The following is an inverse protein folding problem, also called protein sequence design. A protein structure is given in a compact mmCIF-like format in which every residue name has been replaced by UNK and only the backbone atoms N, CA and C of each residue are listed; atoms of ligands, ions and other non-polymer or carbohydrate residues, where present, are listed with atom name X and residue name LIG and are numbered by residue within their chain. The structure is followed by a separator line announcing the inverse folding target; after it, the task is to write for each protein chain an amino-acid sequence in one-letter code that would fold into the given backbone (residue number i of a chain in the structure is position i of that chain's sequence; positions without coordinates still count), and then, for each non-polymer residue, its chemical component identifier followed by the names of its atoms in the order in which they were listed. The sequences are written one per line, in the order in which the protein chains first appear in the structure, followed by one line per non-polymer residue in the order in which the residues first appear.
data_IF_447255743920
#
_entry.id   IF_447255743920
#
_cell.length_a   1.000
_cell.length_b   1.000
_cell.length_c   1.000
_cell.angle_alpha   90.00
_cell.angle_beta   90.00
_cell.angle_gamma   90.00
#
_symmetry.space_group_name_H-M   'P 1'
#
loop_
_entity.id
_entity.type
_entity.pdbx_description
1 polymer ?
#
# COMPACT_ATOMS: atom_id res chain seq x y z
N UNK A 1 0.22 -7.54 6.04
CA UNK A 1 0.20 -6.35 6.29
C UNK A 1 -0.65 -5.89 5.32
N UNK A 2 0.10 -5.53 4.46
CA UNK A 2 -0.98 -4.40 2.64
C UNK A 2 -2.24 -5.00 2.76
N UNK A 3 -2.94 -6.19 2.92
CA UNK A 3 -4.05 -6.77 2.60
C UNK A 3 -4.92 -6.11 3.39
N UNK A 4 -4.63 -6.59 5.43
CA UNK A 4 -5.65 -6.05 5.87
C UNK A 4 -5.68 -4.54 6.13
N UNK A 5 -4.81 -3.37 5.59
CA UNK A 5 -4.36 -2.31 6.19
C UNK A 5 -5.12 -1.87 4.35
N UNK A 6 -4.85 -2.33 3.80
CA UNK A 6 -5.09 -1.25 2.29
C UNK A 6 -6.76 -1.93 1.71
N UNK A 7 -6.68 -3.39 1.72
CA UNK A 7 -7.60 -4.24 1.01
C UNK A 7 -9.12 -4.45 1.58
N UNK A 8 -8.78 -4.18 3.40
CA UNK A 8 -10.16 -4.06 4.53
C UNK A 8 -10.24 -2.79 4.81
N UNK A 9 -8.98 -2.50 5.37
CA UNK A 9 -9.51 -1.16 6.36
C UNK A 9 -9.57 0.43 5.50
N UNK A 10 -8.99 -0.14 4.04
CA UNK A 10 -9.13 1.16 3.47
C UNK A 10 -10.70 0.91 2.50
N UNK A 11 -11.59 0.05 2.69
CA UNK A 11 -12.69 -0.79 1.93
C UNK A 11 -13.54 0.52 2.02
N UNK A 12 -14.87 0.34 1.54
CA UNK A 12 -15.94 0.93 1.29
C UNK A 12 -16.77 0.30 2.61
N UNK A 13 -17.01 -1.03 2.45
CA UNK A 13 -17.34 -2.11 3.88
C UNK A 13 -16.59 -1.60 5.31
N UNK A 14 -15.40 -1.98 5.24
CA UNK A 14 -15.20 -1.52 6.49
C UNK A 14 -15.46 -0.12 6.94
N UNK A 15 -15.75 1.15 6.11
CA UNK A 15 -15.96 2.56 6.54
C UNK A 15 -17.89 2.31 6.94
N UNK A 16 -18.30 1.49 6.34
CA UNK A 16 -19.90 0.77 7.47
C UNK A 16 -19.53 0.70 8.71
N UNK A 17 -18.46 -0.30 8.73
CA UNK A 17 -18.49 -0.85 10.03
C UNK A 17 -17.78 -0.08 10.84
N UNK A 18 -16.86 0.91 10.55
CA UNK A 18 -16.17 1.38 11.65
C UNK A 18 -17.02 2.56 11.25
N UNK A 19 -17.63 4.06 10.75
CA UNK A 19 -18.39 5.05 11.23
C UNK A 19 -19.07 4.88 12.64
N UNK A 20 -20.13 4.08 12.65
CA UNK A 20 -21.12 3.91 14.15
C UNK A 20 -20.11 3.78 15.17
N UNK A 21 -18.80 3.51 15.87
CA UNK A 21 -17.98 2.95 16.47
C UNK A 21 -17.41 4.25 16.56
N UNK A 22 -16.72 4.99 15.87
CA UNK A 22 -16.16 6.22 15.31
C UNK A 22 -16.93 7.19 16.02
N UNK A 23 -18.52 7.35 15.76
CA UNK A 23 -19.85 8.40 16.38
C UNK A 23 -19.77 7.97 17.95
N UNK A 24 -19.83 6.36 17.84
CA UNK A 24 -19.45 6.34 19.68
C UNK A 24 -18.50 6.51 20.40
N UNK A 25 -17.15 6.98 20.19
CA UNK A 25 -15.96 7.15 20.88
C UNK A 25 -16.02 8.51 20.44
N UNK A 26 -15.94 9.43 19.40
CA UNK A 26 -16.32 10.84 19.32
C UNK A 26 -17.45 11.32 19.30
N UNK A 27 -18.14 11.66 20.23
CA UNK A 27 -19.75 12.54 20.36
C UNK A 27 -19.60 13.50 19.47
N UNK A 28 -18.16 14.52 19.06
CA UNK A 28 -18.10 15.88 18.19
C UNK A 28 -17.99 15.37 16.72
N UNK A 29 -17.96 14.36 16.98
CA UNK A 29 -17.82 13.59 15.61
C UNK A 29 -19.40 14.12 14.24
N UNK A 30 -19.74 14.38 13.11
CA UNK A 30 -20.87 14.95 12.82
C UNK A 30 -21.88 13.56 12.73
N UNK A 31 -22.99 14.25 13.44
CA UNK A 31 -24.27 13.48 13.32
C UNK A 31 -24.79 13.55 11.72
N UNK A 32 -23.84 13.36 10.97
CA UNK A 32 -24.24 13.53 9.07
C UNK A 32 -23.26 13.07 8.60
N UNK A 33 -22.23 12.12 9.14
CA UNK A 33 -20.85 12.15 8.61
C UNK A 33 -21.89 10.67 7.62
N UNK A 34 -21.36 10.53 6.62
CA UNK A 34 -21.81 9.00 6.42
C UNK A 34 -20.41 8.04 5.75
N UNK A 35 -20.59 6.28 5.63
CA UNK A 35 -19.65 5.58 4.93
C UNK A 35 -19.15 6.57 3.99
N UNK A 36 -19.57 6.81 2.85
CA UNK A 36 -18.52 7.09 2.09
C UNK A 36 -18.15 8.84 1.75
N UNK A 37 -18.48 9.82 2.92
CA UNK A 37 -17.36 10.63 3.48
C UNK A 37 -16.23 10.00 4.35
N UNK A 38 -16.27 8.79 5.60
CA UNK A 38 -15.40 8.44 6.02
C UNK A 38 -14.51 7.93 5.03
N UNK A 39 -14.88 6.70 4.00
CA UNK A 39 -14.51 6.13 2.59
C UNK A 39 -13.18 6.88 2.39
N UNK A 40 -14.24 8.29 1.81
CA UNK A 40 -13.48 9.28 1.05
C UNK A 40 -12.50 10.15 1.86
N UNK A 41 -12.86 10.60 3.09
CA UNK A 41 -11.39 10.35 4.04
C UNK A 41 -10.74 9.95 4.31
N UNK A 42 -10.35 8.62 4.23
CA UNK A 42 -9.95 7.60 4.39
C UNK A 42 -8.73 7.63 3.28
N UNK A 43 -9.06 7.64 2.00
CA UNK A 43 -8.25 7.60 1.15
C UNK A 43 -7.95 9.09 -0.02
N UNK A 44 -7.24 9.97 0.51
CA UNK A 44 -7.17 10.95 0.21
C UNK A 44 -5.80 10.93 -0.47
N UNK A 45 -5.84 11.36 -1.79
CA UNK A 45 -3.96 11.18 -2.57
C UNK A 45 -3.72 12.52 -1.99
N UNK A 46 -2.54 12.54 -1.58
CA UNK A 46 -1.98 13.60 -0.88
C UNK A 46 -1.06 14.29 -1.36
N UNK A 47 -0.79 15.96 -1.52
CA UNK A 47 -0.31 16.88 -2.73
C UNK A 47 -0.16 18.09 -1.50
N UNK A 48 1.02 17.96 -1.14
CA UNK A 48 2.53 17.18 -1.78
C UNK A 48 2.64 16.37 -0.96
N UNK A 49 3.38 15.20 -1.71
CA UNK A 49 3.57 13.60 -0.50
C UNK A 49 5.22 13.16 -0.41
N UNK A 50 5.62 14.31 0.88
CA UNK A 50 6.70 14.23 1.10
C UNK A 50 7.90 12.78 1.81
N UNK A 51 6.46 12.47 2.85
CA UNK A 51 7.12 11.43 3.54
C UNK A 51 6.69 10.15 3.30
N UNK A 52 7.41 9.19 2.94
CA UNK A 52 7.02 7.60 2.69
C UNK A 52 5.74 6.99 3.37
N UNK A 53 6.24 7.18 4.69
CA UNK A 53 5.02 6.43 5.73
C UNK A 53 3.51 7.16 6.09
N UNK A 54 3.88 8.42 5.27
CA UNK A 54 2.56 8.94 5.37
C UNK A 54 2.02 9.45 4.05
N UNK A 55 2.53 8.48 3.08
CA UNK A 55 2.12 8.64 1.70
C UNK A 55 0.77 7.83 1.33
N UNK A 56 -0.03 8.04 0.27
CA UNK A 56 -1.37 7.38 -0.25
C UNK A 56 -1.09 6.40 -0.57
N UNK A 57 -2.18 5.94 -1.56
CA UNK A 57 -1.86 4.30 -2.11
C UNK A 57 -1.56 4.27 -3.36
N UNK A 58 -1.92 6.01 -3.73
CA UNK A 58 -1.13 6.28 -5.55
C UNK A 58 0.18 7.13 -5.46
N UNK A 59 0.32 7.69 -4.78
CA UNK A 59 1.92 8.51 -4.71
C UNK A 59 2.87 7.57 -3.53
N UNK A 60 2.72 6.34 -2.85
CA UNK A 60 3.40 5.36 -2.34
C UNK A 60 4.30 4.15 -3.41
N UNK A 61 3.76 3.54 -4.37
CA UNK A 61 4.87 3.28 -5.08
C UNK A 61 6.36 4.03 -5.97
N UNK A 62 6.10 5.18 -5.98
CA UNK A 62 6.91 6.29 -6.86
C UNK A 62 7.95 6.47 -5.38
N UNK A 63 7.49 6.66 -4.50
CA UNK A 63 8.47 6.82 -3.55
C UNK A 63 9.39 5.32 -3.41
N UNK A 64 9.01 4.65 -3.40
CA UNK A 64 9.72 3.36 -3.43
C UNK A 64 10.79 2.88 -4.96
N UNK A 65 10.12 3.77 -5.71
CA UNK A 65 10.84 3.24 -7.18
C UNK A 65 12.28 4.87 -6.56
N UNK A 66 12.14 5.71 -6.15
CA UNK A 66 13.17 6.84 -6.14
C UNK A 66 14.20 6.15 -4.54
N UNK A 67 13.91 5.61 -4.07
CA UNK A 67 14.65 4.82 -3.59
C UNK A 67 15.75 3.56 -3.98
N UNK A 68 15.06 2.80 -5.21
CA UNK A 68 15.19 1.80 -5.99
C UNK A 68 16.56 2.65 -6.78
N UNK A 69 15.96 3.53 -7.09
CA UNK A 69 17.09 4.01 -8.25
C UNK A 69 18.33 4.40 -7.76
N UNK A 70 17.79 4.94 -6.71
CA UNK A 70 19.24 5.33 -5.76
C UNK A 70 20.31 4.27 -5.12
N UNK A 71 19.44 3.57 -4.86
CA UNK A 71 20.11 2.13 -4.47
C UNK A 71 20.91 1.62 -5.27
N UNK A 72 20.29 1.41 -6.54
CA UNK A 72 20.69 0.95 -8.15
C UNK A 72 21.72 1.67 -8.36
N UNK A 73 22.15 3.33 -8.18
CA UNK A 73 22.81 4.40 -8.56
C UNK A 73 23.77 3.81 -8.19
N UNK A 74 24.01 3.98 -6.76
CA UNK A 74 25.08 3.06 -5.76
C UNK A 74 25.74 2.57 -6.34
N UNK A 75 24.93 1.39 -6.56
CA UNK A 75 25.52 -0.55 -6.38
C UNK A 75 26.21 -0.22 -7.75
N UNK A 76 25.70 0.43 -8.12
CA UNK A 76 26.73 0.41 -10.10
C UNK A 76 27.96 1.60 -10.53
N UNK A 77 28.15 2.18 -9.24
CA UNK A 77 29.00 3.20 -8.59
C UNK A 77 29.01 4.42 -9.81
N UNK A 78 27.21 4.46 -10.17
CA UNK A 78 27.11 5.94 -11.28
C UNK A 78 27.13 6.98 -10.73
N UNK A 79 26.95 7.06 -8.83
CA UNK A 79 27.02 8.23 -7.86
C UNK A 79 27.88 7.75 -6.57
N UNK A 80 28.53 8.90 -5.93
CA UNK A 80 29.33 8.68 -4.37
C UNK A 80 27.54 9.16 -3.49
N UNK A 81 28.07 8.38 -2.51
CA UNK A 81 27.20 8.81 -1.41
C UNK A 81 26.83 10.24 -1.19
N UNK A 82 28.09 10.86 -1.11
CA UNK A 82 27.91 12.52 -1.18
C UNK A 82 26.50 13.34 -2.52
N UNK A 83 26.20 12.51 -3.05
CA UNK A 83 25.16 13.14 -4.54
C UNK A 83 23.86 12.37 -3.89
N UNK A 84 23.72 11.81 -2.92
CA UNK A 84 22.04 11.19 -2.43
C UNK A 84 21.64 12.33 -2.45
N UNK A 85 21.75 13.98 -1.53
CA UNK A 85 20.75 14.44 -1.43
C UNK A 85 20.24 15.30 -2.65
N UNK A 86 21.34 15.63 -3.34
CA UNK A 86 20.90 16.28 -4.80
C UNK A 86 20.13 15.16 -5.85
N UNK A 87 20.17 14.22 -5.98
CA UNK A 87 19.55 13.30 -6.81
C UNK A 87 18.44 12.95 -5.78
N UNK A 88 18.20 12.77 -4.67
CA UNK A 88 17.49 12.70 -3.90
C UNK A 88 16.21 13.88 -4.32
N UNK A 89 16.23 15.01 -3.92
CA UNK A 89 15.79 16.07 -4.45
C UNK A 89 14.89 16.48 -5.92
N UNK A 90 16.38 15.71 -7.03
CA UNK A 90 15.61 15.76 -8.58
C UNK A 90 14.62 14.85 -8.60
N UNK A 91 15.17 13.94 -8.16
CA UNK A 91 13.72 12.34 -8.03
C UNK A 91 12.24 13.09 -7.34
N UNK A 92 12.11 13.28 -6.53
CA UNK A 92 11.01 13.92 -5.76
C UNK A 92 10.40 15.03 -6.36
N UNK A 93 11.67 15.95 -7.28
CA UNK A 93 10.32 16.91 -8.17
C UNK A 93 10.15 15.89 -9.41
N UNK A 94 10.87 14.92 -9.89
CA UNK A 94 10.40 14.28 -11.25
C UNK A 94 9.28 13.36 -11.10
N UNK A 95 9.05 12.57 -9.84
CA UNK A 95 8.07 11.55 -9.94
C UNK A 95 7.07 12.20 -9.02
N UNK A 96 6.97 13.14 -7.91
CA UNK A 96 6.41 13.56 -7.29
C UNK A 96 5.74 15.07 -7.46
N UNK A 97 6.48 15.86 -8.01
CA UNK A 97 6.29 17.23 -8.21
C UNK A 97 6.38 18.46 -6.75
N UNK A 98 7.35 17.36 -6.13
CA UNK A 98 7.68 18.58 -4.84
C UNK A 98 9.18 18.21 -4.34
N UNK A 99 9.59 19.16 -3.54
CA UNK A 99 10.85 19.16 -2.97
C UNK A 99 11.35 19.27 -1.82
N UNK A 100 11.86 17.77 -0.85
CA UNK A 100 11.78 18.27 0.48
C UNK A 100 12.33 19.56 0.60
N UNK A 101 12.45 20.45 1.99
CA UNK A 101 13.15 21.82 2.35
C UNK A 101 14.03 21.53 3.12
N UNK A 102 14.68 20.09 3.85
CA UNK A 102 15.36 19.94 4.63
C UNK A 102 15.90 18.00 4.46
N UNK A 103 17.28 17.90 4.58
CA UNK A 103 17.51 16.41 4.56
C UNK A 103 16.57 15.73 5.19
N UNK A 104 16.05 16.17 6.05
CA UNK A 104 15.32 15.53 7.41
C UNK A 104 14.24 14.85 6.66
N UNK A 105 13.27 15.54 5.74
CA UNK A 105 12.25 15.63 4.90
C UNK A 105 12.30 14.91 3.65
N UNK A 106 13.88 14.95 3.39
CA UNK A 106 14.34 14.05 2.32
C UNK A 106 15.60 12.71 2.74
N UNK A 107 16.86 12.66 2.11
CA UNK A 107 17.20 11.44 2.05
C UNK A 107 17.56 10.94 3.19
N UNK A 108 17.19 11.74 4.12
CA UNK A 108 17.25 11.28 5.63
C UNK A 108 16.11 10.46 6.15
N UNK A 109 14.50 10.72 6.04
CA UNK A 109 13.53 10.56 6.21
C UNK A 109 13.29 9.08 6.64
N UNK A 110 14.62 8.03 6.09
CA UNK A 110 14.14 6.72 6.48
C UNK A 110 15.34 6.07 7.01
N UNK A 111 15.10 4.98 8.25
CA UNK A 111 16.20 4.13 8.93
C UNK A 111 16.84 3.25 7.74
N UNK A 112 16.42 2.63 6.81
CA UNK A 112 16.64 1.63 6.38
C UNK A 112 18.13 1.50 5.64
N UNK A 113 18.78 3.08 5.07
CA UNK A 113 20.10 2.84 4.77
C UNK A 113 21.43 3.16 5.82
N UNK A 114 21.19 3.38 7.11
CA UNK A 114 21.76 2.89 8.29
C UNK A 114 21.75 1.55 8.99
N UNK A 115 20.61 1.03 8.74
CA UNK A 115 20.68 -0.42 9.37
C UNK A 115 20.92 -1.26 8.34
N UNK A 116 21.76 -0.71 6.72
CA UNK A 116 22.14 -1.80 6.31
C UNK A 116 21.43 -2.45 5.54
N UNK A 117 19.86 -1.92 5.21
CA UNK A 117 18.71 -2.80 4.53
C UNK A 117 18.36 -2.15 3.22
N UNK A 118 19.38 -2.37 2.75
CA UNK A 118 20.18 -1.90 0.63
C UNK A 118 19.16 -2.77 -0.15
N UNK A 119 18.48 -2.28 -0.77
CA UNK A 119 17.93 -3.51 -1.41
C UNK A 119 16.20 -4.23 -1.18
N UNK A 120 15.97 -3.38 0.18
CA UNK A 120 14.82 -4.29 1.05
C UNK A 120 13.73 -3.12 0.41
N UNK A 121 13.45 -1.99 -0.35
CA UNK A 121 12.49 -0.83 -0.46
C UNK A 121 11.61 -1.75 -1.39
N UNK A 122 12.29 -2.11 -2.94
CA UNK A 122 11.27 -2.94 -3.76
C UNK A 122 10.03 -3.75 -3.08
N UNK A 123 10.45 -4.35 -1.74
CA UNK A 123 9.27 -5.47 -0.94
C UNK A 123 8.63 -4.66 -0.18
N UNK A 124 8.52 -3.08 -0.16
CA UNK A 124 7.28 -2.77 -0.07
C UNK A 124 5.77 -2.76 -1.38
N UNK A 125 6.72 -2.35 -2.62
CA UNK A 125 5.55 -2.07 -3.65
C UNK A 125 5.12 -3.61 -3.73
N UNK A 126 6.36 -4.31 -4.04
CA UNK A 126 5.56 -6.00 -3.89
C UNK A 126 4.77 -6.32 -3.12
N UNK A 127 4.59 -5.79 -1.77
CA UNK A 127 3.60 -6.41 -0.72
C UNK A 127 2.37 -5.98 -1.36
N UNK A 128 1.83 -4.73 -1.85
CA UNK A 128 0.65 -3.93 -2.07
C UNK A 128 0.33 -4.52 -3.20
N UNK A 129 1.41 -5.20 -4.20
CA UNK A 129 0.49 -5.88 -5.79
C UNK A 129 0.73 -7.35 -5.13
N UNK A 130 1.01 -8.21 -3.99
CA UNK A 130 0.71 -8.95 -3.98
C UNK A 130 -0.75 -9.13 -2.80
N UNK A 131 -0.78 -7.95 -1.93
CA UNK A 131 -2.15 -8.09 -1.45
C UNK A 131 -3.20 -7.56 -2.25
N UNK A 132 -3.43 -7.14 -3.05
CA UNK A 132 -4.70 -6.88 -4.25
C UNK A 132 -4.59 -8.32 -4.95
N UNK A 133 -3.96 -9.08 -5.18
CA UNK A 133 -3.89 -10.04 -6.32
C UNK A 133 -4.01 -11.11 -5.57
N UNK A 134 -3.87 -11.79 -3.89
CA UNK A 134 -4.41 -12.26 -3.09
C UNK A 134 -5.80 -11.69 -2.77
N UNK A 135 -6.11 -10.48 -2.53
CA UNK A 135 -7.66 -10.36 -2.32
C UNK A 135 -8.68 -10.88 -3.27
N UNK A 136 -7.75 -10.15 -4.44
CA UNK A 136 -8.82 -10.85 -5.81
C UNK A 136 -9.38 -12.50 -5.79
N UNK A 137 -8.18 -13.50 -5.20
CA UNK A 137 -8.72 -14.76 -4.78
C UNK A 137 -9.68 -14.82 -4.26
N UNK A 138 -9.20 -14.09 -2.86
CA UNK A 138 -9.92 -14.53 -1.61
C UNK A 138 -11.41 -14.23 -2.19
N UNK A 139 -11.43 -13.04 -2.82
CA UNK A 139 -12.97 -12.30 -3.26
C UNK A 139 -13.71 -13.22 -3.96
N UNK A 140 -13.39 -14.48 -4.97
CA UNK A 140 -13.44 -15.54 -5.85
C UNK A 140 -13.74 -16.69 -5.54
N UNK A 141 -13.13 -17.03 -4.16
CA UNK A 141 -13.31 -18.11 -3.20
C UNK A 141 -14.56 -17.81 -2.01
N UNK A 142 -14.64 -16.67 -2.21
CA UNK A 142 -15.31 -15.89 -0.74
C UNK A 142 -16.47 -15.08 -1.14
N UNK A 143 -17.67 -15.36 -1.75
CA UNK A 143 -18.43 -14.37 -2.52
C UNK A 143 -18.85 -12.90 -2.03
N UNK A 144 -19.26 -13.64 -0.16
CA UNK A 144 -20.13 -12.71 0.63
C UNK A 144 -19.04 -11.77 1.62
N UNK A 145 -17.70 -11.91 1.22
CA UNK A 145 -16.51 -11.06 1.94
C UNK A 145 -16.58 -9.67 1.88
N UNK A 146 -17.34 -9.22 1.20
CA UNK A 146 -17.54 -7.91 1.53
C UNK A 146 -18.53 -6.94 2.34
N UNK A 147 -19.90 -8.14 2.56
CA UNK A 147 -20.92 -8.14 3.47
C UNK A 147 -20.15 -8.71 4.96
N UNK A 148 -19.55 -9.86 5.09
CA UNK A 148 -19.21 -10.04 6.22
C UNK A 148 -17.40 -8.96 7.00
N UNK A 149 -17.29 -7.83 5.87
CA UNK A 149 -16.33 -6.90 6.42
C UNK A 149 -17.66 -5.95 7.06
N UNK A 150 -18.60 -5.54 5.96
CA UNK A 150 -19.33 -4.10 6.55
C UNK A 150 -20.01 -4.74 7.99
N UNK A 151 -20.46 -6.23 8.39
CA UNK A 151 -20.75 -6.91 9.42
C UNK A 151 -19.89 -6.82 10.89
N UNK A 152 -18.63 -7.14 10.66
CA UNK A 152 -17.51 -7.04 11.60
C UNK A 152 -16.55 -8.35 11.54
N UNK A 153 -17.49 -9.10 10.41
CA UNK A 153 -16.81 -10.39 10.73
C UNK A 153 -15.13 -11.00 9.68
N UNK A 154 -14.13 -10.83 10.28
CA UNK A 154 -13.19 -11.22 9.69
C UNK A 154 -12.41 -12.33 9.77
N UNK A 155 -13.61 -13.57 10.23
CA UNK A 155 -12.78 -14.73 10.53
C UNK A 155 -12.56 -15.54 9.45
N UNK A 156 -13.25 -15.50 8.35
CA UNK A 156 -13.36 -16.62 6.97
C UNK A 156 -12.61 -16.13 5.97
N UNK A 157 -12.21 -14.70 5.84
CA UNK A 157 -10.61 -14.11 5.23
C UNK A 157 -9.49 -14.60 6.23
N UNK A 158 -9.59 -14.30 7.66
CA UNK A 158 -8.10 -14.54 8.07
C UNK A 158 -8.19 -16.32 7.79
N UNK A 159 -9.00 -17.12 8.13
CA UNK A 159 -9.14 -18.63 7.74
C UNK A 159 -8.44 -19.31 6.66
N UNK A 160 -9.16 -18.11 5.63
CA UNK A 160 -8.26 -18.39 4.31
C UNK A 160 -7.34 -17.96 3.99
N UNK A 161 -6.58 -17.05 4.80
CA UNK A 161 -5.19 -16.39 4.20
C UNK A 161 -4.38 -17.36 5.31
N UNK A 162 -4.88 -17.88 6.45
CA UNK A 162 -4.05 -18.85 7.61
C UNK A 162 -3.76 -20.34 6.16
N UNK A 163 -4.78 -20.98 5.72
CA UNK A 163 -4.75 -21.62 5.12
C UNK A 163 -3.79 -21.58 3.48
N UNK A 164 -4.15 -20.84 2.62
CA UNK A 164 -3.41 -20.68 1.42
C UNK A 164 -1.90 -19.76 1.59
N UNK A 165 -1.81 -18.82 2.57
CA UNK A 165 -1.13 -18.24 2.54
C UNK A 165 0.11 -18.61 3.63
N UNK A 166 -0.25 -18.36 5.19
CA UNK A 166 0.27 -18.38 6.41
C UNK A 166 0.93 -19.72 6.83
N UNK A 167 -0.12 -20.84 6.86
CA UNK A 167 0.92 -22.06 7.16
C UNK A 167 1.57 -23.16 5.85
N UNK A 168 1.36 -22.66 4.84
CA UNK A 168 2.35 -22.67 3.75
C UNK A 168 4.34 -22.06 4.08
N UNK A 169 3.95 -20.90 5.21
CA UNK A 169 5.73 -20.55 5.55
C UNK A 169 6.49 -20.24 4.07
N UNK A 170 7.59 -21.30 4.12
CA UNK A 170 8.63 -20.85 3.04
C UNK A 170 8.82 -22.39 2.51
N UNK A 171 7.45 -22.68 2.01
CA UNK A 171 7.54 -24.43 1.29
C UNK A 171 7.48 -23.81 0.03
N UNK A 172 7.77 -23.33 -0.44
CA UNK A 172 7.86 -22.46 -2.25
C UNK A 172 8.84 -21.42 -2.06
N UNK A 173 10.02 -21.93 -3.32
CA UNK A 173 11.10 -21.42 -3.53
C UNK A 173 11.07 -19.98 -4.03
N UNK A 174 10.06 -19.34 -4.50
CA UNK A 174 10.09 -17.90 -4.93
C UNK A 174 8.50 -17.56 -4.58
N UNK A 175 7.93 -15.91 -4.64
CA UNK A 175 6.96 -15.40 -4.44
C UNK A 175 6.17 -15.83 -5.48
N UNK A 176 5.83 -15.54 -7.13
CA UNK A 176 5.34 -16.05 -8.12
C UNK A 176 4.96 -17.87 -7.66
N UNK A 177 5.96 -18.63 -7.34
CA UNK A 177 5.54 -20.04 -6.92
C UNK A 177 4.04 -19.93 -6.19
N UNK A 178 4.10 -19.59 -4.77
CA UNK A 178 3.34 -18.97 -3.92
C UNK A 178 2.01 -18.34 -4.76
N UNK A 179 2.23 -17.13 -5.15
CA UNK A 179 1.34 -16.83 -6.14
C UNK A 179 0.43 -17.54 -7.05
N UNK A 180 1.21 -18.32 -7.94
CA UNK A 180 0.78 -19.45 -8.72
C UNK A 180 -0.44 -20.17 -8.18
N UNK A 181 -0.14 -20.78 -7.56
CA UNK A 181 -0.48 -21.74 -5.90
C UNK A 181 -2.06 -21.32 -5.55
N UNK A 182 -2.11 -19.80 -4.87
CA UNK A 182 -2.48 -18.93 -4.07
C UNK A 182 -3.99 -17.92 -5.20
N UNK A 183 -3.39 -17.78 -6.15
CA UNK A 183 -4.29 -17.07 -7.18
C UNK A 183 -4.30 -17.64 -8.55
N UNK A 184 -3.83 -18.34 -9.07
CA UNK A 184 -4.08 -19.52 -10.22
C UNK A 184 -2.96 -18.51 -11.59
N UNK A 185 -2.00 -17.60 -11.25
CA UNK A 185 -0.64 -16.98 -11.79
C UNK A 185 0.35 -16.60 -10.70
N UNK A 186 1.09 -16.28 -11.67
CA UNK A 186 2.29 -15.21 -11.06
C UNK A 186 2.17 -14.11 -10.45
N UNK A 187 2.93 -13.29 -9.86
CA UNK A 187 2.87 -11.70 -9.70
C UNK A 187 2.16 -10.98 -10.90
N UNK A 188 1.59 -10.20 -10.94
CA UNK A 188 0.82 -9.42 -12.12
C UNK A 188 0.78 -7.88 -12.22
N UNK A 189 1.52 -7.44 -12.22
CA UNK A 189 1.14 -5.30 -12.14
C UNK A 189 0.00 -4.94 -12.19
N UNK A 190 -0.24 -5.52 -13.33
CA UNK A 190 -1.54 -4.93 -13.87
C UNK A 190 -3.01 -5.28 -13.27
N UNK A 191 -2.74 -6.06 -12.01
CA UNK A 191 -4.05 -5.79 -10.79
C UNK A 191 -3.66 -5.27 -9.92
N UNK A 192 -2.51 -4.76 -9.53
CA UNK A 192 -2.64 -3.49 -9.11
C UNK A 192 -3.04 -2.29 -9.46
N UNK A 193 -2.88 -2.12 -10.63
CA UNK A 193 -2.86 -1.14 -11.45
C UNK A 193 -4.60 -1.23 -11.69
N UNK A 194 -4.96 -2.04 -11.80
CA UNK A 194 -6.73 -1.99 -12.10
C UNK A 194 -7.60 -1.23 -11.11
N UNK A 195 -7.12 -2.37 -9.93
CA UNK A 195 -6.78 -1.59 -8.21
C UNK A 195 -7.12 -0.21 -8.01
N UNK A 196 -5.64 0.05 -8.46
CA UNK A 196 -5.63 1.78 -7.94
C UNK A 196 -6.89 2.57 -9.03
N UNK A 197 -6.87 2.05 -10.28
CA UNK A 197 -7.57 2.87 -11.04
C UNK A 197 -9.65 3.00 -10.43
N UNK A 198 -9.61 1.67 -10.52
CA UNK A 198 -11.04 1.09 -9.53
C UNK A 198 -11.61 1.29 -8.70
N UNK A 199 -10.68 1.83 -7.93
CA UNK A 199 -10.79 2.46 -6.25
C UNK A 199 -10.79 3.78 -6.76
N UNK A 200 -9.67 4.68 -7.29
CA UNK A 200 -9.71 6.39 -7.25
C UNK A 200 -10.19 7.04 -8.46
N UNK A 201 -10.38 6.47 -9.80
CA UNK A 201 -11.23 7.21 -10.73
C UNK A 201 -12.67 7.33 -9.74
N UNK A 202 -13.58 7.12 -9.33
CA UNK A 202 -14.61 7.46 -9.10
C UNK A 202 -14.59 8.73 -7.82
N UNK A 203 -13.77 8.03 -7.00
CA UNK A 203 -13.44 8.65 -5.49
C UNK A 203 -12.98 10.24 -6.48
N UNK A 204 -11.97 10.50 -7.53
CA UNK A 204 -11.77 11.94 -7.45
C UNK A 204 -12.68 12.08 -9.12
N UNK A 205 -13.22 11.79 -9.67
CA UNK A 205 -14.24 11.91 -10.96
C UNK A 205 -13.04 12.39 -12.25
N UNK A 206 -12.42 11.41 -12.37
CA UNK A 206 -11.00 11.27 -13.41
C UNK A 206 -11.82 11.23 -14.85
#
# INVERSE_FOLDING_TARGET
SLLWERMVCLSPSFSEYLLPKLCGAFPDLSSSATADDLYGAMNVVRSPSLIRVESDEVTYPMHIIIRYEIERALMSGSIDVNDIPDLWESKMQEYLGCRPKTNAEGCLQDVHWSVGAIGYFPTYSLGAMYACQIMQAAEAELPGIHDDIASGKFGDLKAWLNTKVHAVGSYYPSGDELMTEVTGSPLKPEVFLQYLNKKYTPLYKL
#
